data_IF_130534650993
#
_entry.id   IF_130534650993
#
_cell.length_a   1.000
_cell.length_b   1.000
_cell.length_c   1.000
_cell.angle_alpha   90.00
_cell.angle_beta   90.00
_cell.angle_gamma   90.00
#
_symmetry.space_group_name_H-M   'P 1'
#
loop_
_entity.id
_entity.type
_entity.pdbx_description
1 polymer ?
#
# COMPACT_ATOMS: atom_id res chain seq x y z
N UNK A 1 -30.79 -54.30 40.75
CA UNK A 1 -29.90 -55.14 39.80
C UNK A 1 -29.87 -55.30 37.93
N UNK A 2 -30.61 -54.45 37.15
CA UNK A 2 -30.61 -54.73 35.82
C UNK A 2 -30.09 -54.43 34.64
N UNK A 3 -28.85 -54.79 34.49
CA UNK A 3 -28.23 -54.44 33.31
C UNK A 3 -28.69 -53.74 31.95
N UNK A 4 -28.86 -52.72 31.88
CA UNK A 4 -29.85 -52.92 30.24
C UNK A 4 -28.37 -52.48 29.04
N UNK A 5 -28.22 -53.03 28.48
CA UNK A 5 -27.24 -52.74 26.71
C UNK A 5 -27.52 -51.86 26.10
N UNK A 6 -27.20 -50.86 25.89
CA UNK A 6 -27.37 -49.98 24.72
C UNK A 6 -26.29 -50.00 24.16
N UNK A 7 -26.36 -51.25 22.78
CA UNK A 7 -25.87 -50.80 21.30
C UNK A 7 -26.67 -49.85 20.46
N UNK A 8 -25.90 -48.65 20.48
CA UNK A 8 -26.19 -47.70 19.63
C UNK A 8 -25.71 -48.16 18.13
N UNK A 9 -26.02 -48.19 16.81
CA UNK A 9 -25.14 -48.18 15.43
C UNK A 9 -24.78 -47.21 15.36
N UNK A 10 -23.48 -46.89 14.88
CA UNK A 10 -22.55 -46.16 14.47
C UNK A 10 -23.56 -45.27 13.41
N UNK A 11 -23.26 -43.92 13.21
CA UNK A 11 -24.43 -42.98 12.04
C UNK A 11 -23.05 -43.14 10.84
N UNK A 12 -23.56 -42.86 9.72
CA UNK A 12 -22.53 -42.98 8.48
C UNK A 12 -21.79 -41.53 8.33
N UNK A 13 -20.80 -41.99 8.37
CA UNK A 13 -19.98 -40.34 8.27
C UNK A 13 -20.30 -39.19 6.98
N UNK A 14 -20.69 -38.13 7.88
CA UNK A 14 -21.21 -37.13 6.17
C UNK A 14 -19.86 -37.15 5.38
N UNK A 15 -20.00 -36.83 4.04
CA UNK A 15 -19.12 -37.17 3.46
C UNK A 15 -18.85 -35.82 3.01
N UNK A 16 -17.81 -34.73 3.13
CA UNK A 16 -17.67 -33.20 3.09
C UNK A 16 -18.09 -32.75 1.87
N UNK A 17 -18.67 -31.88 1.79
CA UNK A 17 -19.58 -31.00 0.87
C UNK A 17 -18.23 -30.84 -0.37
N UNK A 18 -18.40 -31.12 -1.60
CA UNK A 18 -17.96 -30.35 -2.82
C UNK A 18 -17.34 -28.69 -2.54
N UNK A 19 -15.61 -28.41 -1.74
CA UNK A 19 -15.06 -27.20 -2.44
C UNK A 19 -15.90 -26.55 -3.54
N UNK A 20 -16.40 -25.25 -3.65
CA UNK A 20 -16.75 -24.30 -4.76
C UNK A 20 -15.66 -23.95 -5.18
N UNK A 21 -15.46 -24.07 -6.70
CA UNK A 21 -14.27 -23.87 -7.38
C UNK A 21 -13.89 -22.32 -7.20
N UNK A 22 -12.57 -21.94 -6.18
CA UNK A 22 -11.99 -20.69 -6.51
C UNK A 22 -12.51 -20.18 -8.06
N UNK A 23 -13.49 -18.89 -7.48
CA UNK A 23 -13.60 -18.11 -9.16
C UNK A 23 -12.06 -17.26 -8.69
N UNK A 24 -11.28 -17.68 -9.41
CA UNK A 24 -10.04 -16.93 -9.80
C UNK A 24 -10.76 -15.73 -10.43
N UNK A 25 -10.92 -14.74 -10.19
CA UNK A 25 -11.28 -12.92 -10.96
C UNK A 25 -10.09 -13.39 -12.45
N UNK A 26 -11.07 -12.87 -13.46
CA UNK A 26 -10.26 -13.01 -14.29
C UNK A 26 -8.75 -11.81 -14.03
N UNK A 27 -7.14 -11.64 -14.19
CA UNK A 27 -6.95 -11.37 -14.41
C UNK A 27 -7.84 -9.35 -15.21
N UNK A 28 -7.57 -8.42 -14.65
CA UNK A 28 -8.46 -7.10 -14.65
C UNK A 28 -7.66 -6.69 -16.08
N UNK A 29 -8.00 -6.27 -17.01
CA UNK A 29 -7.94 -6.17 -18.52
C UNK A 29 -6.94 -4.69 -18.55
N UNK A 30 -5.56 -4.93 -19.42
CA UNK A 30 -5.09 -3.74 -19.02
C UNK A 30 -5.49 -2.76 -19.48
N UNK A 31 -6.79 -1.88 -19.70
CA UNK A 31 -7.73 -1.43 -20.03
C UNK A 31 -8.36 -0.80 -19.55
N UNK A 32 -8.70 -1.40 -17.99
CA UNK A 32 -9.17 -0.69 -16.58
C UNK A 32 -8.05 0.52 -16.22
N UNK A 33 -6.86 0.20 -16.43
CA UNK A 33 -6.02 1.84 -16.12
C UNK A 33 -6.48 2.65 -16.55
N UNK A 34 -7.33 3.74 -16.71
CA UNK A 34 -7.86 4.73 -17.25
C UNK A 34 -7.01 5.86 -16.93
N UNK A 35 -5.58 5.67 -17.04
CA UNK A 35 -4.94 6.12 -16.00
C UNK A 35 -3.71 6.62 -17.19
N UNK A 36 -3.12 5.75 -18.10
CA UNK A 36 -2.34 6.03 -19.06
C UNK A 36 -2.38 7.82 -19.78
N UNK A 37 -1.29 8.71 -19.44
CA UNK A 37 -1.66 10.03 -19.52
C UNK A 37 -1.55 9.82 -21.65
N UNK A 38 -2.51 10.40 -21.77
CA UNK A 38 -2.71 10.80 -23.24
C UNK A 38 -1.67 12.06 -23.75
N UNK A 39 -0.89 11.79 -24.81
CA UNK A 39 -0.10 12.39 -24.87
C UNK A 39 -0.06 14.62 -24.98
N UNK A 40 -1.51 14.52 -25.57
CA UNK A 40 -2.22 15.87 -25.12
C UNK A 40 -2.32 16.71 -23.81
N UNK A 41 -2.59 15.36 -22.38
CA UNK A 41 -2.60 15.77 -21.14
C UNK A 41 -1.64 16.68 -21.12
N UNK A 42 -0.27 16.38 -21.43
CA UNK A 42 1.24 16.60 -20.72
C UNK A 42 1.01 18.28 -21.90
N UNK A 43 0.29 18.72 -22.92
CA UNK A 43 0.55 19.82 -23.77
C UNK A 43 -0.89 20.55 -22.80
N UNK A 44 -1.77 20.37 -22.16
CA UNK A 44 -2.99 21.37 -21.20
C UNK A 44 -2.59 21.60 -19.82
N UNK A 45 -1.76 20.63 -19.70
CA UNK A 45 -1.42 21.11 -18.36
C UNK A 45 -2.17 20.35 -17.38
N UNK A 46 -2.76 19.08 -17.99
CA UNK A 46 -3.78 18.34 -17.06
C UNK A 46 -2.51 17.69 -15.76
N UNK A 47 -3.06 18.17 -14.57
CA UNK A 47 -2.54 18.09 -13.45
C UNK A 47 -3.21 16.02 -13.18
N UNK A 48 -2.10 15.65 -13.45
CA UNK A 48 -2.78 13.84 -13.09
C UNK A 48 -3.32 14.07 -11.40
N UNK A 49 -4.54 13.76 -11.21
CA UNK A 49 -4.82 14.03 -10.40
C UNK A 49 -4.43 13.02 -9.15
N UNK A 50 -3.54 13.75 -7.97
CA UNK A 50 -3.05 13.21 -7.12
C UNK A 50 -4.14 12.84 -6.00
N UNK A 51 -4.37 11.15 -5.96
CA UNK A 51 -5.66 10.83 -5.67
C UNK A 51 -4.96 9.79 -4.22
N UNK A 52 -3.90 9.39 -4.52
CA UNK A 52 -3.60 8.70 -2.84
C UNK A 52 -1.95 9.51 -2.51
N UNK A 53 -1.60 10.02 -1.26
CA UNK A 53 -0.94 10.73 -1.11
C UNK A 53 0.15 10.10 0.14
N UNK A 54 0.97 9.84 0.37
CA UNK A 54 1.85 9.37 1.36
C UNK A 54 2.64 10.46 2.03
N UNK A 55 2.42 10.90 3.45
CA UNK A 55 3.15 11.83 4.23
C UNK A 55 3.63 11.10 5.14
N UNK A 56 4.85 11.75 5.08
CA UNK A 56 5.97 11.18 6.70
C UNK A 56 6.55 12.24 7.32
N UNK A 57 6.58 12.41 8.42
CA UNK A 57 7.71 13.42 9.43
C UNK A 57 9.54 12.76 9.12
N UNK A 58 9.92 13.34 9.20
CA UNK A 58 11.52 12.88 8.90
C UNK A 58 12.55 13.77 10.31
N UNK A 59 13.51 13.28 10.82
CA UNK A 59 14.00 13.75 11.45
C UNK A 59 15.59 13.16 11.56
N UNK A 60 16.53 13.63 10.87
CA UNK A 60 17.52 12.85 11.06
C UNK A 60 17.77 11.23 10.00
N UNK A 61 17.19 11.13 9.17
CA UNK A 61 16.88 9.89 8.77
C UNK A 61 17.64 9.38 7.65
N UNK A 62 19.30 9.93 7.17
CA UNK A 62 19.86 9.92 5.33
C UNK A 62 20.02 8.24 5.40
N UNK A 63 19.83 7.81 6.78
CA UNK A 63 20.24 5.93 6.26
C UNK A 63 18.75 5.29 5.55
N UNK A 64 17.88 5.76 6.05
CA UNK A 64 16.71 5.25 5.82
C UNK A 64 15.47 5.57 4.92
N UNK A 65 15.59 7.03 4.65
CA UNK A 65 15.28 8.02 4.04
C UNK A 65 14.28 7.56 2.33
N UNK A 66 15.83 7.18 1.72
CA UNK A 66 15.54 6.65 0.51
C UNK A 66 14.47 5.34 -0.02
N UNK A 67 15.05 4.21 0.46
CA UNK A 67 14.69 3.73 0.76
C UNK A 67 12.72 3.14 1.10
N UNK A 68 12.77 4.36 1.96
CA UNK A 68 11.19 4.50 2.89
C UNK A 68 10.31 5.10 1.57
N UNK A 69 11.05 6.28 0.76
CA UNK A 69 10.40 6.96 -0.15
C UNK A 69 10.16 5.85 -1.54
N UNK A 70 11.22 5.51 -2.15
CA UNK A 70 11.06 4.41 -3.23
C UNK A 70 10.03 3.47 -2.57
N UNK A 71 9.98 2.98 -1.71
CA UNK A 71 8.85 1.94 -1.03
C UNK A 71 7.16 2.67 -1.33
N UNK A 72 7.32 3.82 -1.04
CA UNK A 72 5.92 4.45 -1.01
C UNK A 72 5.51 5.09 -2.40
N UNK A 73 6.65 5.27 -3.33
CA UNK A 73 6.33 5.31 -4.20
C UNK A 73 5.43 4.85 -5.12
N UNK A 74 5.40 3.17 -5.11
CA UNK A 74 4.88 1.84 -5.25
C UNK A 74 3.35 2.03 -5.35
N UNK A 75 3.14 2.85 -4.18
CA UNK A 75 2.04 2.35 -3.79
C UNK A 75 0.59 3.99 -3.40
N UNK A 76 1.74 4.98 -3.89
CA UNK A 76 1.24 6.40 -3.83
C UNK A 76 1.18 7.19 -5.28
N UNK A 77 0.27 8.26 -6.04
CA UNK A 77 1.06 9.52 -6.76
C UNK A 77 1.75 10.33 -6.95
N UNK A 78 2.54 10.54 -4.94
CA UNK A 78 2.96 11.80 -3.99
C UNK A 78 3.31 11.15 -2.88
N UNK A 79 4.52 11.70 -2.98
CA UNK A 79 5.19 11.67 -1.21
C UNK A 79 5.45 12.85 -0.75
N UNK A 80 4.83 13.18 0.38
CA UNK A 80 4.87 13.92 1.24
C UNK A 80 5.66 14.06 2.21
N UNK A 81 7.16 14.81 2.62
CA UNK A 81 7.92 14.38 3.54
C UNK A 81 8.02 16.02 4.22
N UNK A 82 7.89 15.87 5.56
CA UNK A 82 7.67 16.74 6.58
C UNK A 82 9.23 16.84 7.26
N UNK A 83 9.93 17.63 7.04
CA UNK A 83 11.50 17.75 7.51
C UNK A 83 11.53 18.60 8.86
N UNK A 84 11.63 17.92 10.10
CA UNK A 84 11.41 18.80 11.34
C UNK A 84 12.54 19.11 12.18
N UNK A 85 13.45 19.88 11.31
CA UNK A 85 14.81 20.49 11.49
C UNK A 85 16.12 19.10 11.40
N UNK A 86 15.93 18.26 10.49
CA UNK A 86 16.87 17.85 10.07
C UNK A 86 18.33 18.54 10.36
N UNK A 87 19.25 18.13 10.43
CA UNK A 87 20.74 18.89 10.20
C UNK A 87 22.08 17.41 9.60
N UNK A 88 21.48 16.17 8.87
CA UNK A 88 21.86 15.46 8.30
C UNK A 88 21.71 15.77 6.74
N UNK A 89 21.64 14.47 5.61
CA UNK A 89 21.46 14.30 4.34
C UNK A 89 19.85 14.19 3.80
N UNK A 90 19.21 14.22 4.94
CA UNK A 90 17.60 13.64 4.62
C UNK A 90 16.28 14.44 4.13
N UNK A 91 16.78 16.05 3.91
CA UNK A 91 16.61 16.59 3.22
C UNK A 91 16.68 16.50 1.30
N UNK A 92 17.89 16.35 1.39
CA UNK A 92 18.52 16.18 0.26
C UNK A 92 18.32 14.82 -0.52
N UNK A 93 18.43 13.84 0.04
CA UNK A 93 18.31 12.99 -0.53
C UNK A 93 16.99 12.67 -0.47
N UNK A 94 15.77 12.99 0.17
CA UNK A 94 14.29 13.36 -0.05
C UNK A 94 13.95 14.18 -1.43
N UNK A 95 14.53 15.48 -1.74
CA UNK A 95 14.40 16.30 -2.96
C UNK A 95 15.08 15.39 -4.24
N UNK A 96 16.13 15.15 -3.61
CA UNK A 96 16.58 14.43 -4.91
C UNK A 96 15.63 12.99 -5.75
N UNK A 97 15.00 12.29 -4.76
CA UNK A 97 13.92 11.52 -5.02
C UNK A 97 12.73 11.90 -5.74
N UNK A 98 12.50 12.93 -5.61
CA UNK A 98 11.46 14.06 -5.97
C UNK A 98 10.25 13.73 -5.15
N UNK A 99 10.75 13.69 -3.71
CA UNK A 99 9.81 13.83 -2.69
C UNK A 99 9.48 15.54 -2.76
N UNK A 100 7.77 16.14 -2.06
CA UNK A 100 7.52 17.19 -1.60
C UNK A 100 7.70 17.20 -0.32
N UNK A 101 8.57 18.33 0.32
CA UNK A 101 9.52 18.77 0.69
C UNK A 101 8.93 19.92 1.43
N UNK A 102 8.80 19.46 2.85
CA UNK A 102 7.83 20.71 3.94
C UNK A 102 9.13 20.65 4.84
N UNK A 103 9.93 21.59 5.10
CA UNK A 103 10.56 21.56 5.97
C UNK A 103 10.18 23.19 7.32
N UNK A 104 10.34 22.37 8.62
CA UNK A 104 10.26 22.82 9.77
C UNK A 104 11.94 23.99 10.16
N UNK A 105 12.04 25.57 10.22
CA UNK A 105 13.21 25.61 10.61
C UNK A 105 14.19 25.01 12.24
N UNK A 106 12.87 24.44 12.91
CA UNK A 106 13.59 23.76 14.22
C UNK A 106 12.07 23.05 14.15
N UNK A 107 12.53 21.25 15.15
CA UNK A 107 11.84 20.73 15.22
C UNK A 107 10.56 20.92 16.27
N UNK A 108 9.53 20.40 16.23
CA UNK A 108 8.37 20.92 16.18
C UNK A 108 7.65 19.77 16.81
N UNK A 109 7.98 18.77 16.98
CA UNK A 109 7.48 17.42 17.55
C UNK A 109 6.44 16.53 16.44
#
# INVERSE_FOLDING_TARGET
>A
MHSTTNSQPLSPRESPSPAEPAVSSPPRSPLEDDDAPLLVDALVGVRRAVRTLVAMPAYNEEAYIAKTIVGARRHADAVLVVDDGSTDETVAIAEALGAIVVRHATNRG
#
